data_IF_234392491582
#
_entry.id   IF_234392491582
#
_cell.length_a   1.000
_cell.length_b   1.000
_cell.length_c   1.000
_cell.angle_alpha   90.00
_cell.angle_beta   90.00
_cell.angle_gamma   90.00
#
_symmetry.space_group_name_H-M   'P 1'
#
loop_
_entity.id
_entity.type
_entity.pdbx_description
1 polymer ?
#
# COMPACT_ATOMS: atom_id res chain seq x y z
N UNK A 1 17.09 14.11 -10.71
CA UNK A 1 16.48 15.24 -11.36
C UNK A 1 15.68 15.16 -9.66
N UNK A 2 15.98 16.52 -8.87
CA UNK A 2 16.53 16.94 -7.43
C UNK A 2 15.20 18.00 -7.38
N UNK A 3 14.03 18.06 -7.97
CA UNK A 3 13.10 19.18 -7.86
C UNK A 3 11.80 18.91 -7.13
N UNK A 4 11.67 17.96 -6.79
CA UNK A 4 10.40 17.65 -5.80
C UNK A 4 10.86 17.68 -4.12
N UNK A 5 11.92 17.14 -3.57
CA UNK A 5 12.41 17.34 -2.49
C UNK A 5 12.61 18.68 -1.48
N UNK A 6 12.42 19.55 -2.39
CA UNK A 6 12.83 20.98 -1.74
C UNK A 6 11.03 21.45 -1.63
N UNK A 7 10.03 21.15 -2.46
CA UNK A 7 8.70 21.69 -2.10
C UNK A 7 7.73 20.86 -1.11
N UNK A 8 7.83 19.69 -1.03
CA UNK A 8 7.38 18.54 -0.40
C UNK A 8 7.57 18.64 1.43
N UNK A 9 7.33 18.49 2.36
CA UNK A 9 7.11 18.35 3.73
C UNK A 9 8.02 17.36 3.80
N UNK A 10 8.84 17.23 4.20
CA UNK A 10 10.10 15.91 4.84
C UNK A 10 9.15 14.92 5.38
N UNK A 11 8.02 14.51 6.36
CA UNK A 11 7.39 13.74 6.47
C UNK A 11 6.20 12.97 5.47
N UNK A 12 6.26 13.55 4.28
CA UNK A 12 5.87 13.52 2.74
C UNK A 12 6.22 12.24 2.21
N UNK A 13 7.60 12.61 2.16
CA UNK A 13 8.73 11.72 1.74
C UNK A 13 9.16 10.49 2.53
N UNK A 14 9.55 10.82 3.69
CA UNK A 14 10.25 10.03 4.54
C UNK A 14 9.39 8.46 5.03
N UNK A 15 9.34 7.70 4.22
CA UNK A 15 8.82 6.51 4.97
C UNK A 15 9.65 5.31 5.29
N UNK A 16 10.09 6.14 6.24
CA UNK A 16 11.24 5.07 6.84
C UNK A 16 12.34 4.71 6.46
N UNK A 17 13.43 3.80 6.92
CA UNK A 17 14.73 3.53 6.43
C UNK A 17 14.54 3.26 4.98
N UNK A 18 13.85 2.35 4.94
CA UNK A 18 13.23 1.97 3.32
C UNK A 18 12.46 2.13 2.73
N UNK A 19 11.85 3.15 3.07
CA UNK A 19 10.64 3.78 2.60
C UNK A 19 9.18 2.57 2.67
N UNK A 20 9.62 1.67 3.49
CA UNK A 20 7.80 1.25 3.30
C UNK A 20 6.69 1.07 4.80
N UNK A 21 7.56 2.10 5.92
CA UNK A 21 6.88 1.82 7.36
C UNK A 21 5.36 2.45 7.00
N UNK A 22 5.05 3.52 5.94
CA UNK A 22 3.71 3.45 5.92
C UNK A 22 2.60 2.03 5.78
N UNK A 23 2.95 1.36 4.45
CA UNK A 23 2.58 0.31 4.18
C UNK A 23 2.01 -0.44 5.39
N UNK A 24 3.73 -0.47 6.38
CA UNK A 24 3.07 -1.30 6.91
C UNK A 24 2.14 -1.60 7.82
N UNK A 25 2.19 -0.28 8.17
CA UNK A 25 0.73 0.39 9.38
C UNK A 25 -0.57 0.22 8.30
N UNK A 26 -0.18 0.71 7.11
CA UNK A 26 -1.50 0.56 6.86
C UNK A 26 -2.34 -0.99 6.74
N UNK A 27 -0.99 -2.00 6.26
CA UNK A 27 -1.23 -3.28 6.60
C UNK A 27 -2.15 -4.01 8.03
N UNK A 28 -1.45 -3.35 8.94
CA UNK A 28 -1.79 -3.47 10.57
C UNK A 28 -3.00 -3.40 10.98
N UNK A 29 -3.07 -1.42 10.56
CA UNK A 29 -3.97 -0.91 11.18
C UNK A 29 -5.61 -0.65 10.52
N UNK A 30 -5.46 -0.48 8.99
CA UNK A 30 -6.26 0.12 8.48
C UNK A 30 -7.53 -0.95 8.30
N UNK A 31 -7.61 -2.20 8.67
CA UNK A 31 -8.85 -3.10 8.41
C UNK A 31 -9.55 -3.18 10.25
N UNK A 32 -9.42 -2.39 11.09
CA UNK A 32 -9.77 -2.38 12.63
C UNK A 32 -10.77 -1.05 12.32
N UNK A 33 -10.70 -0.13 11.18
CA UNK A 33 -11.42 0.80 10.73
C UNK A 33 -12.28 0.56 9.29
N UNK A 34 -12.41 -0.32 9.02
CA UNK A 34 -12.82 -0.97 7.51
C UNK A 34 -14.22 -2.09 7.66
N UNK A 35 -14.82 -1.74 7.34
CA UNK A 35 -16.20 -3.04 6.81
C UNK A 35 -15.14 -4.41 5.69
N UNK A 36 -15.88 -5.04 6.26
CA UNK A 36 -15.49 -6.05 4.95
C UNK A 36 -15.95 -5.57 3.42
N UNK A 37 -15.43 -6.05 2.54
CA UNK A 37 -15.00 -5.95 1.36
C UNK A 37 -14.71 -4.55 1.17
N UNK A 38 -13.86 -4.02 2.11
CA UNK A 38 -13.42 -2.52 2.46
C UNK A 38 -12.21 -2.97 0.97
N UNK A 39 -11.80 -1.92 0.18
CA UNK A 39 -10.72 -1.69 -0.79
C UNK A 39 -9.58 -1.04 -0.57
N UNK A 40 -8.44 -1.25 -0.10
CA UNK A 40 -7.24 -0.54 -0.13
C UNK A 40 -6.57 -0.32 -1.56
N UNK A 41 -6.36 0.76 -1.87
CA UNK A 41 -5.49 1.43 -2.83
C UNK A 41 -4.20 1.93 -2.55
N UNK A 42 -2.90 1.59 -3.21
CA UNK A 42 -2.01 2.05 -2.60
C UNK A 42 -0.71 2.22 -3.73
N UNK A 43 -0.42 3.51 -3.77
CA UNK A 43 0.35 4.28 -4.87
C UNK A 43 2.00 3.86 -4.34
N UNK A 44 3.14 3.48 -5.44
CA UNK A 44 3.89 3.08 -5.10
C UNK A 44 5.26 3.47 -6.09
N UNK A 45 6.63 3.52 -5.60
CA UNK A 45 7.76 4.01 -6.47
C UNK A 45 7.87 2.23 -7.10
N UNK A 46 8.46 2.61 -8.79
CA UNK A 46 8.94 1.37 -9.77
C UNK A 46 9.57 0.20 -8.98
N UNK A 47 10.17 0.13 -8.14
CA UNK A 47 10.47 -0.92 -7.20
C UNK A 47 10.05 -1.62 -6.54
N UNK A 48 9.66 -0.62 -5.56
CA UNK A 48 8.84 -1.25 -4.20
C UNK A 48 7.79 -1.99 -4.21
N UNK A 49 6.87 -2.63 -5.41
CA UNK A 49 5.99 -3.77 -5.46
C UNK A 49 5.88 -4.92 -5.00
N UNK A 50 7.28 -5.82 -5.03
CA UNK A 50 7.36 -6.64 -4.17
C UNK A 50 7.48 -6.74 -3.17
N UNK A 51 7.93 -5.67 -2.75
CA UNK A 51 7.66 -5.67 -0.88
C UNK A 51 6.59 -5.07 -0.80
N UNK A 52 6.14 -4.66 -0.90
CA UNK A 52 4.56 -4.15 -0.80
C UNK A 52 3.37 -5.09 -0.40
N UNK A 53 3.65 -6.17 -1.22
CA UNK A 53 2.87 -7.22 -2.10
C UNK A 53 3.24 -8.30 -1.16
N UNK A 54 4.64 -8.57 -0.06
CA UNK A 54 4.62 -9.44 0.67
C UNK A 54 4.33 -8.67 2.18
N UNK A 55 3.96 -7.26 2.33
CA UNK A 55 4.07 -6.94 3.73
C UNK A 55 2.28 -7.03 3.65
N UNK A 56 1.57 -6.65 2.64
CA UNK A 56 0.38 -7.54 2.62
C UNK A 56 0.00 -8.92 2.46
N UNK A 57 0.81 -9.89 2.74
CA UNK A 57 0.55 -11.10 2.73
C UNK A 57 0.16 -11.71 3.72
N UNK A 58 0.78 -11.26 5.02
CA UNK A 58 0.56 -11.44 6.45
C UNK A 58 -0.77 -10.68 6.86
N UNK A 59 -1.49 -9.81 6.29
CA UNK A 59 -2.83 -8.87 6.52
C UNK A 59 -3.91 -9.63 5.90
N UNK A 60 -5.49 -8.56 6.53
CA UNK A 60 -6.43 -9.93 6.23
C UNK A 60 -6.84 -9.39 4.91
N UNK A 61 -5.75 -8.26 4.06
CA UNK A 61 -6.14 -7.53 3.22
C UNK A 61 -5.70 -8.79 1.92
N UNK A 62 -6.37 -9.11 0.58
CA UNK A 62 -6.17 -9.76 0.07
C UNK A 62 -5.39 -8.72 -1.31
N UNK A 63 -4.76 -9.32 -2.22
CA UNK A 63 -4.51 -8.94 -3.01
C UNK A 63 -5.43 -8.80 -4.53
N UNK A 64 -6.14 -7.59 -4.78
CA UNK A 64 -7.27 -7.72 -6.41
C UNK A 64 -6.17 -7.74 -7.64
N UNK A 65 -5.04 -6.19 -7.85
CA UNK A 65 -4.93 -6.14 -8.82
C UNK A 65 -4.22 -4.97 -8.50
N UNK A 66 -3.50 -5.31 -10.29
CA UNK A 66 -2.31 -3.98 -10.17
C UNK A 66 -3.01 -2.75 -11.31
N UNK A 67 -3.02 -1.27 -11.29
CA UNK A 67 -2.87 -0.64 -12.34
C UNK A 67 -1.78 0.08 -12.91
N UNK A 68 -1.84 0.27 -13.63
CA UNK A 68 -0.67 1.41 -14.31
C UNK A 68 -1.18 2.71 -14.24
N UNK A 69 -0.16 3.88 -14.34
CA UNK A 69 -0.12 5.39 -14.74
C UNK A 69 -0.39 5.61 -16.74
N UNK A 70 -0.86 6.60 -16.65
CA UNK A 70 -0.45 7.26 -17.56
C UNK A 70 0.68 6.87 -18.77
N UNK A 71 1.60 6.45 -18.30
CA UNK A 71 3.03 6.56 -18.85
C UNK A 71 3.13 4.27 -18.76
N UNK A 72 1.77 3.98 -18.69
CA UNK A 72 2.11 2.17 -18.44
C UNK A 72 3.21 1.41 -17.03
N UNK A 73 3.73 2.25 -16.17
CA UNK A 73 4.29 1.70 -15.43
C UNK A 73 3.00 1.78 -14.73
N UNK A 74 3.25 0.24 -13.54
CA UNK A 74 3.20 -0.29 -12.77
C UNK A 74 3.03 0.65 -11.26
N UNK A 75 1.69 1.83 -11.11
CA UNK A 75 1.72 2.20 -9.70
C UNK A 75 0.98 1.89 -8.90
N UNK A 76 0.02 1.65 -9.07
CA UNK A 76 -1.00 1.15 -7.90
C UNK A 76 -1.11 -0.24 -7.47
N UNK A 77 -1.28 -0.53 -6.12
CA UNK A 77 -1.48 -2.12 -5.80
C UNK A 77 -2.94 -1.65 -5.03
N UNK A 78 -4.12 -2.71 -5.71
CA UNK A 78 -5.21 -2.79 -5.01
C UNK A 78 -5.85 -4.16 -4.12
N UNK A 79 -5.38 -3.74 -2.92
CA UNK A 79 -6.21 -4.59 -1.78
C UNK A 79 -7.86 -4.70 -1.66
N UNK A 80 -8.48 -5.97 -1.16
CA UNK A 80 -9.58 -5.88 -0.41
C UNK A 80 -9.62 -6.78 0.69
N UNK A 81 -10.12 -6.36 2.25
CA UNK A 81 -10.51 -6.56 3.07
C UNK A 81 -11.17 -7.61 3.01
N UNK A 82 -11.00 -9.11 3.02
CA UNK A 82 -11.05 -10.29 3.36
C UNK A 82 -12.57 -10.36 4.58
N UNK A 83 -13.95 -10.88 4.15
CA UNK A 83 -14.79 -11.29 5.54
C UNK A 83 -13.59 -12.14 6.35
N UNK A 84 -13.66 -11.71 7.74
CA UNK A 84 -12.90 -12.41 9.21
C UNK A 84 -14.19 -13.14 9.06
N UNK A 85 -14.22 -14.38 9.03
CA UNK A 85 -15.73 -15.51 9.02
C UNK A 85 -14.70 -15.89 10.14
N UNK A 86 -15.87 -15.41 10.84
CA UNK A 86 -16.27 -15.47 12.57
C UNK A 86 -16.17 -17.34 13.28
N UNK A 87 -16.06 -18.09 12.40
CA UNK A 87 -16.33 -19.22 12.76
C UNK A 87 -14.78 -20.34 12.16
N UNK A 88 -13.84 -19.63 11.38
CA UNK A 88 -12.58 -20.58 11.29
C UNK A 88 -11.59 -21.07 12.44
#
# INVERSE_FOLDING_TARGET
>A
MPEVAQFEPYPALYGGSDGLEFYRRLAAETAEHSKPGAILAVEHAYDQRAAIKEIFADSPFAFVRELDDYGGNARVLIFELRELNPFG
#
